data_IF_043325828030
#
_entry.id   IF_043325828030
#
_cell.length_a   1.000
_cell.length_b   1.000
_cell.length_c   1.000
_cell.angle_alpha   90.00
_cell.angle_beta   90.00
_cell.angle_gamma   90.00
#
_symmetry.space_group_name_H-M   'P 1'
#
loop_
_entity.id
_entity.type
_entity.pdbx_description
1 polymer ?
#
# COMPACT_ATOMS: atom_id res chain seq x y z
N UNK A 1 23.33 -3.31 -34.89
CA UNK A 1 23.45 -2.57 -34.04
C UNK A 1 22.16 -2.28 -32.77
N UNK A 2 22.46 -2.86 -31.67
CA UNK A 2 21.71 -3.78 -30.71
C UNK A 2 21.11 -2.05 -29.79
N UNK A 3 19.64 -2.36 -30.03
CA UNK A 3 18.81 -1.53 -29.05
C UNK A 3 17.24 -1.86 -28.72
N UNK A 4 17.32 -3.31 -27.97
CA UNK A 4 17.39 -3.24 -26.49
C UNK A 4 16.28 -2.18 -26.18
N UNK A 5 14.91 -2.32 -26.79
CA UNK A 5 13.68 -2.06 -25.30
C UNK A 5 12.23 -2.59 -26.22
N UNK A 6 12.30 -3.86 -25.79
CA UNK A 6 11.35 -4.41 -26.04
C UNK A 6 10.43 -3.89 -24.69
N UNK A 7 9.56 -3.02 -24.60
CA UNK A 7 7.90 -2.79 -23.15
C UNK A 7 7.39 -3.69 -23.78
N UNK A 8 7.37 -4.78 -23.64
CA UNK A 8 6.84 -5.93 -22.89
C UNK A 8 5.26 -5.35 -21.75
N UNK A 9 4.46 -5.47 -22.61
CA UNK A 9 3.12 -4.13 -21.94
C UNK A 9 2.73 -4.91 -20.61
N UNK A 10 2.78 -3.86 -19.74
CA UNK A 10 2.32 -4.10 -18.60
C UNK A 10 0.85 -4.45 -18.94
N UNK A 11 0.57 -5.63 -18.69
CA UNK A 11 -0.90 -6.32 -18.42
C UNK A 11 -1.74 -5.77 -17.72
N UNK A 12 -2.25 -4.67 -17.14
CA UNK A 12 -3.61 -4.14 -16.04
C UNK A 12 -4.15 -5.23 -16.53
N UNK A 13 -4.94 -5.98 -17.06
CA UNK A 13 -5.68 -7.01 -17.25
C UNK A 13 -5.56 -8.15 -16.51
N UNK A 14 -4.22 -8.79 -16.48
CA UNK A 14 -3.56 -9.83 -15.73
C UNK A 14 -3.46 -9.37 -13.90
N UNK A 15 -3.31 -7.92 -13.44
CA UNK A 15 -3.64 -8.07 -12.20
C UNK A 15 -5.13 -7.94 -11.67
N UNK A 16 -6.24 -7.65 -12.53
CA UNK A 16 -7.17 -7.99 -12.27
C UNK A 16 -8.05 -9.14 -12.27
N UNK A 17 -7.11 -10.04 -12.62
CA UNK A 17 -7.79 -11.53 -12.75
C UNK A 17 -7.15 -11.97 -11.09
N UNK A 18 -8.30 -11.68 -9.76
CA UNK A 18 -8.56 -11.97 -8.69
C UNK A 18 -8.64 -13.20 -8.28
N UNK A 19 -8.30 -14.34 -9.20
CA UNK A 19 -7.99 -16.09 -8.94
C UNK A 19 -7.06 -16.29 -8.04
N UNK A 20 -6.09 -15.37 -7.68
CA UNK A 20 -4.73 -15.32 -6.39
C UNK A 20 -5.11 -14.60 -5.66
N UNK A 21 -5.27 -14.16 -4.42
CA UNK A 21 -5.01 -13.40 -3.58
C UNK A 21 -3.64 -12.07 -4.18
N UNK A 22 -4.22 -11.16 -4.64
CA UNK A 22 -3.73 -9.95 -5.45
C UNK A 22 -3.22 -9.22 -4.37
N UNK A 23 -4.63 -8.97 -3.43
CA UNK A 23 -4.82 -7.98 -2.16
C UNK A 23 -3.30 -7.80 -1.90
N UNK A 24 -2.47 -8.41 -1.28
CA UNK A 24 -1.15 -8.51 0.08
C UNK A 24 0.13 -7.88 -1.70
N UNK A 25 -0.32 -7.90 -2.64
CA UNK A 25 1.02 -7.68 -3.73
C UNK A 25 0.91 -6.15 -4.22
N UNK A 26 -0.76 -6.17 -4.09
CA UNK A 26 -1.18 -5.06 -4.78
C UNK A 26 -1.04 -3.37 -4.13
N UNK A 27 -0.95 -4.03 -2.30
CA UNK A 27 -0.68 -2.85 -0.94
C UNK A 27 0.73 -2.94 -1.51
N UNK A 28 1.58 -3.69 -1.32
CA UNK A 28 2.75 -3.34 -1.65
C UNK A 28 3.50 -2.34 -2.68
N UNK A 29 2.53 -2.72 -4.25
CA UNK A 29 3.27 -1.48 -5.01
C UNK A 29 2.66 -0.57 -4.56
N UNK A 30 1.75 -0.20 -3.86
CA UNK A 30 0.55 0.90 -3.86
C UNK A 30 1.73 1.75 -2.74
N UNK A 31 2.55 0.83 -1.31
CA UNK A 31 3.35 1.73 -0.59
C UNK A 31 4.60 2.25 -1.56
N UNK A 32 4.66 1.53 -1.78
CA UNK A 32 5.76 2.14 -3.01
C UNK A 32 5.87 3.36 -3.58
N UNK A 33 4.57 3.61 -4.29
CA UNK A 33 3.92 4.58 -4.75
C UNK A 33 3.40 5.62 -3.79
N UNK A 34 2.91 5.41 -3.21
CA UNK A 34 2.85 6.79 -1.50
C UNK A 34 4.02 6.83 -1.22
N UNK A 35 4.84 6.32 -0.89
CA UNK A 35 6.22 6.87 -0.29
C UNK A 35 6.86 7.42 -1.11
N UNK A 36 6.75 7.77 -2.53
CA UNK A 36 7.63 8.26 -3.40
C UNK A 36 6.66 9.31 -3.59
N UNK A 37 5.61 9.41 -3.38
CA UNK A 37 4.47 10.59 -3.46
C UNK A 37 5.17 11.88 -2.11
N UNK A 38 5.06 11.03 -1.12
CA UNK A 38 5.35 11.49 0.17
C UNK A 38 7.30 12.69 0.17
N UNK A 39 7.75 11.60 -0.68
CA UNK A 39 9.07 12.00 -0.82
C UNK A 39 9.53 13.43 -1.87
N UNK A 40 8.29 13.34 -2.64
CA UNK A 40 8.49 14.52 -3.85
C UNK A 40 7.65 15.67 -3.38
N UNK A 41 6.41 14.98 -2.36
CA UNK A 41 5.59 16.10 -1.88
C UNK A 41 6.34 17.25 -1.28
N UNK A 42 7.37 16.49 -0.03
CA UNK A 42 8.45 17.12 1.03
C UNK A 42 9.83 17.63 0.44
N UNK A 43 10.00 17.40 -0.47
CA UNK A 43 10.84 18.36 -1.87
C UNK A 43 9.86 19.51 -2.32
N UNK A 44 8.89 18.89 -2.59
CA UNK A 44 8.12 20.58 -3.13
C UNK A 44 7.87 21.39 -1.76
N UNK A 45 7.97 20.98 -0.74
CA UNK A 45 7.39 22.39 0.41
C UNK A 45 8.83 22.76 0.48
N UNK A 46 9.88 21.48 0.58
CA UNK A 46 11.25 22.80 0.84
C UNK A 46 11.85 23.70 -0.13
N UNK A 47 11.26 23.28 -1.81
CA UNK A 47 11.50 24.20 -2.82
C UNK A 47 10.76 24.94 -2.59
N UNK A 48 9.59 25.47 -2.10
CA UNK A 48 8.31 26.13 -1.75
C UNK A 48 8.94 27.32 -1.36
N UNK A 49 9.19 26.70 0.38
CA UNK A 49 9.59 27.09 1.38
C UNK A 49 10.86 28.55 0.86
N UNK A 50 11.87 27.72 0.51
CA UNK A 50 13.11 29.29 -0.43
C UNK A 50 12.19 30.32 -0.69
N UNK A 51 11.07 29.98 -1.90
CA UNK A 51 10.30 31.20 -2.34
C UNK A 51 9.96 31.94 -0.80
N UNK A 52 8.93 31.39 -0.10
CA UNK A 52 8.40 32.17 0.44
C UNK A 52 9.30 32.75 1.08
N UNK A 53 10.65 32.54 1.69
CA UNK A 53 11.50 33.63 2.23
C UNK A 53 12.09 34.76 1.96
N UNK A 54 11.82 34.98 0.73
CA UNK A 54 11.66 35.99 -0.21
C UNK A 54 10.39 37.18 -0.34
N UNK A 55 9.26 36.41 0.42
CA UNK A 55 7.88 37.71 0.61
C UNK A 55 8.16 37.92 2.11
N UNK A 56 8.39 36.97 3.07
CA UNK A 56 8.05 37.22 4.55
C UNK A 56 9.69 36.10 4.77
N UNK A 57 10.27 36.79 5.95
CA UNK A 57 10.86 35.47 6.45
C UNK A 57 10.34 34.64 7.97
N UNK A 58 9.55 35.11 8.34
CA UNK A 58 8.61 34.29 9.50
C UNK A 58 7.36 33.33 8.66
N UNK A 59 7.21 33.65 7.25
CA UNK A 59 6.67 32.98 6.76
C UNK A 59 7.41 31.67 5.88
N UNK A 60 8.91 31.70 5.50
CA UNK A 60 9.44 30.81 4.83
C UNK A 60 9.61 30.04 6.11
N UNK A 61 9.89 30.32 7.77
CA UNK A 61 10.72 29.25 8.42
C UNK A 61 9.01 28.44 9.23
N UNK A 62 7.89 28.98 8.61
CA UNK A 62 6.82 28.34 9.23
C UNK A 62 6.72 27.03 8.48
N UNK A 63 6.90 27.49 6.60
CA UNK A 63 6.60 26.69 5.62
C UNK A 63 7.58 25.31 6.08
N UNK A 64 8.87 25.93 6.28
CA UNK A 64 10.21 25.21 6.46
C UNK A 64 9.44 24.04 7.40
N UNK A 65 9.49 24.30 8.60
CA UNK A 65 8.69 23.26 10.13
C UNK A 65 8.01 22.51 9.39
N UNK A 66 6.75 23.13 8.59
CA UNK A 66 5.36 22.07 8.20
C UNK A 66 6.08 21.53 7.66
N UNK A 67 6.92 21.66 6.41
CA UNK A 67 7.63 20.25 5.41
C UNK A 67 8.31 19.18 5.67
N UNK A 68 9.12 19.71 6.89
CA UNK A 68 10.10 18.74 7.75
C UNK A 68 8.89 17.80 8.41
N UNK A 69 8.25 18.46 9.35
CA UNK A 69 6.97 18.14 10.37
C UNK A 69 6.00 16.86 9.08
N UNK A 70 5.58 17.57 8.49
CA UNK A 70 4.73 16.77 7.16
C UNK A 70 5.62 15.94 6.60
N UNK A 71 6.60 15.68 6.15
CA UNK A 71 7.20 14.75 6.17
C UNK A 71 7.45 13.50 6.57
N UNK A 72 7.93 13.85 7.91
CA UNK A 72 7.80 12.62 8.80
C UNK A 72 6.67 12.17 9.41
N UNK A 73 5.20 13.52 9.19
CA UNK A 73 3.82 12.43 10.02
C UNK A 73 3.60 11.71 8.68
N UNK A 74 3.78 12.43 7.15
CA UNK A 74 3.23 11.52 6.21
C UNK A 74 3.85 10.46 5.99
N UNK A 75 4.94 9.91 5.81
CA UNK A 75 5.74 8.88 6.03
C UNK A 75 4.80 7.64 7.23
N UNK A 76 4.83 8.31 8.77
CA UNK A 76 3.92 7.35 9.66
C UNK A 76 2.38 7.25 9.31
N UNK A 77 2.30 7.95 8.63
CA UNK A 77 0.69 8.14 8.36
C UNK A 77 0.32 6.80 7.28
N UNK A 78 1.15 6.90 6.40
CA UNK A 78 1.29 6.15 5.37
C UNK A 78 1.71 4.78 5.99
N UNK A 79 2.54 4.05 6.91
CA UNK A 79 3.08 2.98 7.42
C UNK A 79 1.91 2.60 8.30
N UNK A 80 1.17 3.27 8.58
CA UNK A 80 -0.07 2.93 10.19
C UNK A 80 -1.46 2.62 8.82
N UNK A 81 -1.49 3.55 7.96
CA UNK A 81 -2.55 2.83 7.02
C UNK A 81 -2.44 1.53 6.42
N UNK A 82 -1.38 1.48 5.27
CA UNK A 82 -0.79 0.45 4.91
C UNK A 82 -0.79 -0.69 5.80
N UNK A 83 -0.63 -0.57 7.04
CA UNK A 83 -0.81 -1.97 7.78
C UNK A 83 -1.97 -2.23 8.46
N UNK A 84 -2.81 -0.98 8.91
CA UNK A 84 -4.30 -1.63 8.94
C UNK A 84 -5.01 -2.11 7.72
N UNK A 85 -4.78 -1.78 6.54
CA UNK A 85 -5.52 -2.31 5.60
C UNK A 85 -4.69 -3.72 5.40
N UNK A 86 -3.74 -4.10 5.17
CA UNK A 86 -3.19 -5.66 5.25
C UNK A 86 -3.41 -6.39 5.87
N UNK A 87 -3.56 -6.23 7.70
CA UNK A 87 -3.96 -6.95 8.72
C UNK A 87 -5.39 -6.81 8.03
N UNK A 88 -6.71 -5.86 7.76
CA UNK A 88 -7.53 -5.93 7.49
C UNK A 88 -8.37 -7.21 6.65
N UNK A 89 -6.75 -7.66 5.64
CA UNK A 89 -7.09 -8.58 4.56
C UNK A 89 -6.65 -10.08 5.16
N UNK A 90 -5.73 -9.77 6.05
CA UNK A 90 -5.40 -10.86 6.87
C UNK A 90 -6.52 -11.36 6.98
N UNK A 91 -7.31 -10.76 8.08
CA UNK A 91 -8.53 -11.48 8.84
C UNK A 91 -9.25 -11.63 7.66
N UNK A 92 -9.75 -11.52 6.70
CA UNK A 92 -10.90 -11.99 6.06
C UNK A 92 -10.20 -13.55 5.32
N UNK A 93 -9.15 -13.74 5.18
CA UNK A 93 -8.44 -14.59 4.53
C UNK A 93 -8.57 -16.00 6.01
N UNK A 94 -8.30 -15.55 7.05
CA UNK A 94 -8.45 -16.39 8.04
C UNK A 94 -10.00 -16.37 8.74
N UNK A 95 -11.19 -15.97 8.44
CA UNK A 95 -12.58 -16.14 8.36
C UNK A 95 -12.84 -17.66 6.84
N UNK A 96 -12.18 -17.21 5.96
CA UNK A 96 -12.54 -17.83 4.95
C UNK A 96 -12.13 -19.44 5.16
N UNK A 97 -10.49 -19.34 5.73
CA UNK A 97 -9.92 -21.02 6.22
C UNK A 97 -11.16 -21.45 7.38
N UNK A 98 -11.45 -21.15 8.14
CA UNK A 98 -12.24 -21.66 9.20
C UNK A 98 -13.74 -21.87 8.54
N UNK A 99 -13.99 -21.70 8.09
CA UNK A 99 -15.29 -22.12 7.02
C UNK A 99 -15.33 -23.61 6.38
N UNK A 100 -14.01 -23.67 5.48
CA UNK A 100 -13.87 -24.39 4.73
C UNK A 100 -13.52 -26.09 6.10
N UNK A 101 -13.21 -25.74 6.80
CA UNK A 101 -12.76 -26.42 7.65
C UNK A 101 -13.93 -27.40 8.56
N UNK A 102 -15.07 -26.37 8.82
CA UNK A 102 -15.88 -27.12 9.28
C UNK A 102 -16.83 -27.76 8.80
N UNK A 103 -16.67 -27.92 7.01
CA UNK A 103 -17.15 -28.65 5.93
C UNK A 103 -16.74 -30.27 5.91
N UNK A 104 -15.46 -29.78 5.66
CA UNK A 104 -14.35 -31.13 5.93
C UNK A 104 -14.63 -31.92 7.06
N UNK A 105 -14.68 -31.42 8.81
CA UNK A 105 -15.54 -32.03 9.53
C UNK A 105 -16.52 -33.24 9.94
N UNK A 106 -18.06 -32.29 8.78
CA UNK A 106 -18.86 -32.73 8.77
C UNK A 106 -19.10 -34.03 7.72
N UNK A 107 -18.13 -34.36 6.90
CA UNK A 107 -17.77 -35.15 6.02
C UNK A 107 -17.27 -36.34 6.65
N UNK A 108 -15.95 -36.38 7.39
CA UNK A 108 -15.60 -37.15 8.07
C UNK A 108 -16.60 -37.89 9.00
N UNK A 109 -17.87 -37.05 9.45
CA UNK A 109 -18.22 -37.93 10.91
C UNK A 109 -19.64 -38.63 9.91
N UNK A 110 -19.72 -38.24 8.86
CA UNK A 110 -21.04 -38.70 7.85
C UNK A 110 -20.88 -40.07 7.58
N UNK A 111 -19.41 -40.04 7.22
CA UNK A 111 -18.62 -41.82 6.04
C UNK A 111 -18.75 -43.15 7.60
N UNK A 112 -18.13 -42.44 8.44
CA UNK A 112 -18.11 -43.41 9.81
C UNK A 112 -19.48 -43.88 10.88
N UNK A 113 -20.70 -43.10 10.30
CA UNK A 113 -22.09 -43.52 10.45
C UNK A 113 -23.09 -44.32 9.83
N UNK A 114 -22.20 -44.23 8.71
CA UNK A 114 -22.87 -45.71 7.38
C UNK A 114 -22.04 -46.99 7.24
N UNK A 115 -20.84 -47.42 7.91
CA UNK A 115 -20.78 -48.74 8.15
C UNK A 115 -21.29 -49.10 9.88
#
# INVERSE_FOLDING_TARGET
>A
MKKIINSEGFSLVDFFFFNKMITPVIITILYWVTLVLIVLSGLGVIIASFHSFQYSFLGGLIAFFTGVIGLIVGVISARIGFELVCVLFNINRNIEKLAVNQNSSNEDQNSDDKQ
#
